data_IF_195115898315
#
_entry.id   IF_195115898315
#
_cell.length_a   1.000
_cell.length_b   1.000
_cell.length_c   1.000
_cell.angle_alpha   90.00
_cell.angle_beta   90.00
_cell.angle_gamma   90.00
#
_symmetry.space_group_name_H-M   'P 1'
#
loop_
_entity.id
_entity.type
_entity.pdbx_description
1 polymer ?
#
# COMPACT_ATOMS: atom_id res chain seq x y z
N UNK A 1 -0.76 -3.30 39.12
CA UNK A 1 -2.04 -3.82 38.84
C UNK A 1 -3.11 -2.78 38.39
N UNK A 2 -2.70 -1.22 38.29
CA UNK A 2 -3.67 -0.44 37.54
C UNK A 2 -3.35 -0.38 36.08
N UNK A 3 -2.12 -0.63 35.89
CA UNK A 3 -1.55 0.28 34.47
C UNK A 3 -1.68 -1.00 33.44
N UNK A 4 -1.48 -2.15 33.07
CA UNK A 4 -2.05 -3.58 32.37
C UNK A 4 -3.05 -3.53 31.93
N UNK A 5 -4.33 -3.58 32.51
CA UNK A 5 -5.41 -3.30 32.53
C UNK A 5 -6.25 -2.22 31.64
N UNK A 6 -5.73 -0.91 32.16
CA UNK A 6 -5.49 0.42 31.63
C UNK A 6 -5.10 0.85 30.43
N UNK A 7 -4.03 -0.31 30.11
CA UNK A 7 -3.16 0.03 28.99
C UNK A 7 -3.79 -1.12 27.64
N UNK A 8 -4.42 -2.17 28.76
CA UNK A 8 -5.69 -2.66 27.20
C UNK A 8 -6.78 -2.60 27.37
N UNK A 9 -7.33 -1.71 27.78
CA UNK A 9 -8.51 -0.68 27.23
C UNK A 9 -8.02 0.33 26.80
N UNK A 10 -7.26 0.95 26.88
CA UNK A 10 -6.80 2.06 26.37
C UNK A 10 -6.29 2.04 25.18
N UNK A 11 -5.60 0.91 24.73
CA UNK A 11 -4.98 -0.02 23.53
C UNK A 11 -6.69 0.25 22.88
N UNK A 12 -7.46 -0.58 23.15
CA UNK A 12 -8.98 -0.85 22.63
C UNK A 12 -9.50 0.16 21.92
N UNK A 13 -9.42 1.41 22.88
CA UNK A 13 -9.98 2.50 22.12
C UNK A 13 -9.07 3.71 21.69
N UNK A 14 -7.62 3.15 21.53
CA UNK A 14 -6.95 3.94 20.20
C UNK A 14 -7.14 3.60 19.50
N UNK A 15 -6.78 2.15 19.49
CA UNK A 15 -7.02 1.25 18.24
C UNK A 15 -8.38 1.15 17.14
N UNK A 16 -9.26 1.94 17.91
CA UNK A 16 -10.73 2.07 17.23
C UNK A 16 -10.54 3.83 17.19
N UNK A 17 -10.07 4.38 17.32
CA UNK A 17 -10.23 5.73 17.16
C UNK A 17 -9.07 6.32 15.76
N UNK A 18 -7.48 5.44 15.49
CA UNK A 18 -7.05 5.25 14.87
C UNK A 18 -7.54 4.61 13.42
N UNK A 19 -8.47 3.57 14.04
CA UNK A 19 -8.92 2.74 12.54
C UNK A 19 -10.01 3.93 12.01
N UNK A 20 -10.71 4.68 12.79
CA UNK A 20 -11.71 5.67 12.20
C UNK A 20 -10.84 6.16 11.56
N UNK A 21 -9.85 7.11 11.75
CA UNK A 21 -8.69 8.26 11.32
C UNK A 21 -8.38 7.31 9.96
N UNK A 22 -8.26 6.19 9.91
CA UNK A 22 -7.17 5.65 9.04
C UNK A 22 -8.35 5.58 7.94
N UNK A 23 -9.70 4.63 7.92
CA UNK A 23 -10.60 4.35 6.92
C UNK A 23 -11.11 5.91 6.47
N UNK A 24 -11.44 7.21 7.82
CA UNK A 24 -11.95 8.36 6.80
C UNK A 24 -10.84 9.21 6.16
N UNK A 25 -9.32 8.58 6.23
CA UNK A 25 -8.52 9.26 5.53
C UNK A 25 -8.04 8.22 3.71
N UNK A 26 -8.70 7.12 4.41
CA UNK A 26 -8.70 6.15 2.66
C UNK A 26 -9.79 6.55 2.55
N UNK A 27 -11.28 7.11 2.75
CA UNK A 27 -12.64 7.63 2.02
C UNK A 27 -12.59 8.98 1.77
N UNK A 28 -11.70 9.70 2.24
CA UNK A 28 -11.36 11.08 2.05
C UNK A 28 -11.23 11.56 1.35
N UNK A 29 -11.62 12.27 0.23
CA UNK A 29 -11.09 13.39 -0.91
C UNK A 29 -10.35 14.35 -0.39
N UNK A 30 -9.27 14.03 -0.94
CA UNK A 30 -7.94 15.68 -1.05
C UNK A 30 -8.32 15.57 -2.30
N UNK A 31 -9.32 16.56 -2.58
CA UNK A 31 -9.16 17.34 -3.67
C UNK A 31 -8.90 18.62 -3.31
N UNK A 32 -7.21 18.77 -3.45
CA UNK A 32 -6.46 19.92 -3.52
C UNK A 32 -6.46 20.47 -4.35
N UNK A 33 -7.31 21.03 -5.10
CA UNK A 33 -6.80 21.85 -5.97
C UNK A 33 -5.39 22.73 -5.98
N UNK A 34 -4.72 22.45 -6.68
CA UNK A 34 -3.28 23.57 -6.46
C UNK A 34 -3.56 25.00 -6.38
N UNK A 35 -3.28 25.61 -4.86
CA UNK A 35 -3.71 26.69 -4.77
C UNK A 35 -3.02 28.29 -5.85
N UNK A 36 -2.56 27.67 -7.25
CA UNK A 36 -2.34 28.74 -8.58
C UNK A 36 -3.43 29.32 -9.29
N UNK A 37 -4.59 28.36 -8.78
CA UNK A 37 -5.93 28.23 -9.92
C UNK A 37 -6.41 29.76 -8.93
N UNK A 38 -5.86 30.48 -7.99
CA UNK A 38 -7.22 31.13 -6.96
C UNK A 38 -7.07 32.61 -6.83
N UNK A 39 -5.61 33.07 -7.76
CA UNK A 39 -5.39 34.46 -6.87
C UNK A 39 -5.69 35.04 -8.63
N UNK A 40 -6.73 35.66 -9.29
CA UNK A 40 -6.89 36.62 -10.18
C UNK A 40 -6.31 37.91 -9.49
N UNK A 41 -5.70 38.70 -10.14
CA UNK A 41 -5.37 39.76 -9.60
C UNK A 41 -4.53 40.39 -10.82
N UNK A 42 -4.98 41.17 -12.34
CA UNK A 42 -4.27 41.62 -12.78
C UNK A 42 -2.85 42.19 -13.80
N UNK A 43 -2.88 42.24 -14.66
CA UNK A 43 -2.02 43.00 -15.56
C UNK A 43 -0.63 42.08 -16.30
N UNK A 44 -0.46 41.39 -17.57
CA UNK A 44 0.42 41.61 -18.11
C UNK A 44 0.93 40.41 -17.80
N UNK A 45 1.22 39.58 -16.82
CA UNK A 45 2.40 38.47 -16.43
C UNK A 45 1.14 37.41 -16.37
N UNK A 46 -0.14 37.32 -16.50
CA UNK A 46 -1.83 36.45 -16.74
C UNK A 46 -1.36 36.08 -18.01
N UNK A 47 -1.11 36.84 -18.98
CA UNK A 47 -1.34 36.44 -20.26
C UNK A 47 -0.21 35.81 -21.25
N UNK A 48 1.09 35.91 -20.41
CA UNK A 48 2.64 35.37 -20.86
C UNK A 48 2.41 34.22 -20.12
N UNK A 49 1.81 34.08 -18.91
CA UNK A 49 1.69 32.40 -17.93
C UNK A 49 0.85 31.57 -18.62
N UNK A 50 -0.05 32.08 -19.43
CA UNK A 50 -1.29 31.17 -20.09
C UNK A 50 -1.10 30.83 -21.78
N UNK A 51 -0.09 31.86 -22.08
CA UNK A 51 0.92 31.30 -23.77
C UNK A 51 1.86 30.41 -23.17
N UNK A 52 2.52 30.45 -21.67
CA UNK A 52 3.36 29.05 -21.37
C UNK A 52 2.44 28.14 -21.06
N UNK A 53 1.66 27.90 -20.51
CA UNK A 53 0.64 26.85 -20.24
C UNK A 53 0.43 26.21 -21.34
N UNK A 54 -0.25 27.38 -22.22
CA UNK A 54 -0.76 26.65 -23.33
C UNK A 54 0.33 25.81 -24.18
N UNK A 55 1.39 26.27 -24.47
CA UNK A 55 2.46 26.23 -24.91
C UNK A 55 2.92 24.75 -24.56
N UNK A 56 2.82 24.01 -23.47
CA UNK A 56 3.63 23.18 -22.47
C UNK A 56 2.47 22.19 -22.65
N UNK A 57 0.86 22.26 -22.93
CA UNK A 57 -0.07 21.62 -23.06
C UNK A 57 -0.37 21.06 -24.51
N UNK A 58 0.35 22.06 -25.51
CA UNK A 58 0.71 21.39 -26.79
C UNK A 58 1.29 20.56 -27.07
N UNK A 59 2.36 20.75 -26.64
CA UNK A 59 3.53 20.03 -26.86
C UNK A 59 3.22 18.64 -26.07
N UNK A 60 2.45 18.47 -24.90
CA UNK A 60 2.08 17.38 -24.26
C UNK A 60 1.41 16.38 -25.13
N UNK A 61 0.38 17.03 -25.99
CA UNK A 61 -0.56 16.48 -26.59
C UNK A 61 0.29 16.43 -28.18
N UNK A 62 1.12 17.05 -28.41
CA UNK A 62 2.09 16.55 -29.62
C UNK A 62 2.76 15.01 -29.51
N UNK A 63 3.62 15.25 -27.92
CA UNK A 63 4.14 14.14 -27.52
C UNK A 63 3.61 12.64 -28.01
N UNK A 64 2.00 12.87 -27.11
CA UNK A 64 1.22 11.70 -26.71
C UNK A 64 0.60 11.30 -28.12
N UNK A 65 0.47 12.08 -29.36
CA UNK A 65 -0.01 11.19 -30.67
C UNK A 65 0.90 10.84 -31.12
N UNK A 66 2.47 11.23 -30.73
CA UNK A 66 3.59 10.28 -31.32
C UNK A 66 3.23 8.51 -31.29
N UNK A 67 3.04 8.12 -32.69
CA UNK A 67 2.83 6.54 -32.46
C UNK A 67 3.96 5.94 -31.57
N UNK A 68 4.59 5.56 -30.76
CA UNK A 68 5.15 4.99 -29.88
C UNK A 68 4.81 3.40 -29.62
N UNK A 69 5.37 2.66 -30.04
CA UNK A 69 5.68 0.79 -29.32
C UNK A 69 5.48 1.25 -27.90
N UNK A 70 4.75 0.55 -27.19
CA UNK A 70 4.85 0.16 -25.76
C UNK A 70 5.36 -1.01 -25.62
N UNK A 71 5.91 -1.03 -24.13
CA UNK A 71 6.45 -2.78 -23.87
C UNK A 71 5.16 -3.46 -23.97
N UNK A 72 5.69 -4.67 -24.15
CA UNK A 72 4.54 -5.86 -23.77
C UNK A 72 3.81 -6.16 -22.43
N UNK A 73 4.55 -6.13 -21.73
CA UNK A 73 3.96 -5.21 -19.93
C UNK A 73 2.96 -4.54 -19.88
N UNK A 74 2.28 -3.67 -20.97
CA UNK A 74 1.44 -2.78 -20.91
C UNK A 74 0.24 -2.61 -21.24
N UNK A 75 -0.64 -3.43 -20.22
CA UNK A 75 -1.99 -3.20 -20.81
C UNK A 75 -3.14 -2.44 -21.01
N UNK A 76 -3.74 -1.70 -21.91
CA UNK A 76 -4.61 -0.73 -21.88
C UNK A 76 -6.60 -1.16 -21.68
N UNK A 77 -6.44 -0.40 -20.71
CA UNK A 77 -7.93 -0.38 -20.44
C UNK A 77 -8.69 0.58 -20.87
N UNK A 78 -10.39 1.23 -20.87
CA UNK A 78 -11.15 2.24 -21.37
C UNK A 78 -11.95 2.41 -20.39
N UNK A 79 -11.94 3.74 -19.66
CA UNK A 79 -13.36 4.22 -19.20
C UNK A 79 -14.62 4.93 -19.65
N UNK A 80 -15.60 4.48 -19.54
CA UNK A 80 -17.23 5.04 -19.86
C UNK A 80 -17.04 6.27 -20.49
N UNK A 81 -16.11 7.08 -19.69
CA UNK A 81 -15.74 8.58 -20.09
C UNK A 81 -15.09 8.95 -21.51
N UNK A 82 -14.34 7.67 -22.24
CA UNK A 82 -13.27 7.73 -22.94
C UNK A 82 -12.07 7.74 -22.50
N UNK A 83 -11.86 7.60 -21.40
CA UNK A 83 -10.66 7.85 -20.48
C UNK A 83 -9.88 6.80 -20.98
N UNK A 84 -8.82 6.52 -20.66
CA UNK A 84 -7.45 5.39 -20.90
C UNK A 84 -6.73 5.26 -19.92
N UNK A 85 -6.03 4.17 -19.53
CA UNK A 85 -5.59 3.38 -18.47
C UNK A 85 -4.37 2.53 -18.67
N UNK A 86 -3.00 2.90 -19.14
CA UNK A 86 -2.45 2.08 -18.96
C UNK A 86 -1.42 1.32 -18.02
N UNK A 87 -1.99 0.14 -17.92
CA UNK A 87 -1.50 -1.09 -16.51
C UNK A 87 0.40 -0.93 -17.03
N UNK A 88 1.38 -0.77 -16.14
CA UNK A 88 2.62 -1.25 -16.41
C UNK A 88 2.67 -2.34 -15.57
N UNK A 89 2.45 -3.23 -15.57
CA UNK A 89 2.91 -4.61 -15.30
C UNK A 89 4.27 -5.18 -14.36
N UNK A 90 4.81 -4.99 -13.44
CA UNK A 90 6.40 -4.88 -12.66
C UNK A 90 6.95 -5.81 -12.26
N UNK A 91 7.82 -6.54 -12.13
CA UNK A 91 8.28 -7.32 -11.25
C UNK A 91 9.10 -6.40 -9.96
N UNK A 92 8.96 -6.44 -8.86
CA UNK A 92 9.74 -5.15 -8.02
C UNK A 92 11.27 -5.28 -8.32
N UNK A 93 11.74 -6.66 -8.90
CA UNK A 93 13.24 -6.74 -8.54
C UNK A 93 13.99 -7.01 -10.28
N UNK A 94 13.20 -6.44 -11.08
CA UNK A 94 13.92 -5.92 -12.38
C UNK A 94 14.29 -4.87 -13.02
N UNK A 95 15.43 -4.58 -13.33
CA UNK A 95 15.82 -3.43 -14.41
C UNK A 95 15.09 -3.07 -15.32
N UNK A 96 14.59 -3.85 -15.71
CA UNK A 96 13.56 -3.96 -17.31
C UNK A 96 12.53 -3.51 -16.66
N UNK A 97 11.62 -3.62 -16.12
CA UNK A 97 10.40 -3.16 -15.08
C UNK A 97 10.62 -1.57 -14.84
N UNK A 98 11.70 -0.83 -14.83
CA UNK A 98 12.03 0.37 -14.35
C UNK A 98 12.26 1.12 -15.70
N UNK A 99 12.83 0.49 -16.64
CA UNK A 99 13.12 0.80 -18.13
C UNK A 99 11.50 1.27 -18.72
N UNK A 100 10.88 -0.21 -18.54
CA UNK A 100 9.83 0.01 -19.71
C UNK A 100 8.03 0.85 -18.68
N UNK A 101 8.34 1.24 -17.17
CA UNK A 101 7.66 2.25 -16.98
C UNK A 101 8.07 3.64 -17.41
N UNK A 102 9.59 3.99 -17.39
CA UNK A 102 10.34 4.91 -17.98
C UNK A 102 9.78 5.25 -19.73
N UNK A 103 9.87 3.88 -20.80
CA UNK A 103 9.37 4.35 -21.50
C UNK A 103 7.76 4.69 -21.95
N UNK A 104 7.25 3.90 -21.12
CA UNK A 104 5.62 4.06 -21.23
C UNK A 104 5.43 5.59 -21.21
N UNK A 105 5.93 6.07 -19.51
CA UNK A 105 5.14 7.58 -19.28
C UNK A 105 6.06 8.87 -19.94
N UNK A 106 7.04 8.38 -21.02
CA UNK A 106 7.73 9.27 -21.53
C UNK A 106 6.99 9.28 -23.15
N UNK A 107 6.56 8.10 -23.18
CA UNK A 107 5.38 8.10 -24.59
C UNK A 107 4.18 8.51 -24.17
N UNK A 108 3.47 8.37 -23.57
CA UNK A 108 2.12 8.48 -22.99
C UNK A 108 1.85 9.96 -22.83
N UNK A 109 2.86 10.25 -22.49
CA UNK A 109 2.69 11.61 -21.22
C UNK A 109 1.51 12.05 -20.21
N UNK A 110 1.09 10.75 -19.65
CA UNK A 110 -0.03 10.63 -18.76
C UNK A 110 -0.57 12.04 -17.95
N UNK A 111 -1.93 12.22 -17.77
CA UNK A 111 -2.01 13.34 -16.52
C UNK A 111 -2.69 12.38 -15.37
N UNK A 112 -2.34 11.04 -15.30
CA UNK A 112 -2.12 10.92 -13.63
C UNK A 112 -1.06 9.94 -13.77
N UNK A 113 -0.15 9.60 -12.83
CA UNK A 113 0.46 8.53 -12.97
C UNK A 113 0.17 7.84 -11.66
N UNK A 114 -0.60 5.95 -11.18
CA UNK A 114 -0.82 5.85 -9.81
C UNK A 114 0.01 4.58 -9.92
N UNK A 115 0.60 4.33 -8.66
CA UNK A 115 1.54 3.46 -8.12
C UNK A 115 1.16 2.51 -7.74
N UNK A 116 1.27 0.98 -7.21
CA UNK A 116 0.87 0.26 -6.34
C UNK A 116 1.49 0.93 -5.17
N UNK A 117 1.58 1.31 -4.40
CA UNK A 117 1.87 2.24 -3.25
C UNK A 117 0.63 2.67 -2.20
N UNK A 118 0.84 2.36 -0.87
CA UNK A 118 0.01 3.36 0.04
C UNK A 118 1.02 4.10 0.73
N UNK A 119 0.21 5.34 1.65
CA UNK A 119 1.07 6.50 2.20
C UNK A 119 1.78 6.03 3.52
N UNK A 120 1.52 4.90 4.01
CA UNK A 120 2.47 4.40 4.88
C UNK A 120 4.04 4.07 4.59
N UNK A 121 3.97 3.79 2.93
CA UNK A 121 5.30 3.28 2.22
C UNK A 121 6.21 4.59 1.77
N UNK A 122 5.28 5.92 1.44
CA UNK A 122 5.82 6.89 0.97
C UNK A 122 7.47 7.33 1.13
N UNK A 123 7.62 7.16 2.04
CA UNK A 123 9.23 7.16 2.26
C UNK A 123 10.28 6.70 1.17
N UNK A 124 9.73 5.51 0.79
CA UNK A 124 10.44 4.43 -0.05
C UNK A 124 10.27 5.04 -1.63
N UNK A 125 9.82 6.22 -1.82
CA UNK A 125 10.30 7.29 -2.63
C UNK A 125 10.97 8.01 -2.50
N UNK A 126 11.53 8.62 -1.31
CA UNK A 126 12.29 9.88 -1.32
C UNK A 126 13.33 9.29 -1.09
N UNK A 127 13.90 7.88 -1.02
CA UNK A 127 15.22 7.44 0.01
C UNK A 127 16.22 6.62 -1.01
N UNK A 128 17.43 6.89 -0.50
CA UNK A 128 18.51 6.48 -1.69
C UNK A 128 18.59 5.30 -1.46
N UNK A 129 18.91 4.37 -2.83
CA UNK A 129 18.84 2.99 -2.80
C UNK A 129 20.26 2.05 -1.77
N UNK A 130 21.10 3.07 -0.97
CA UNK A 130 21.93 2.67 -0.19
C UNK A 130 21.35 2.94 1.90
N UNK A 131 20.39 3.93 1.69
CA UNK A 131 19.79 4.16 2.53
C UNK A 131 18.94 3.20 2.83
N UNK A 132 18.14 2.80 1.92
CA UNK A 132 17.01 2.03 2.34
C UNK A 132 18.02 0.42 2.81
N UNK A 133 18.89 -0.22 2.16
CA UNK A 133 19.41 -1.05 2.39
C UNK A 133 19.84 -1.06 3.97
N UNK A 134 20.30 0.34 4.33
CA UNK A 134 20.59 0.14 5.57
C UNK A 134 19.63 0.42 6.65
N UNK A 135 18.42 0.87 6.10
CA UNK A 135 17.58 1.03 7.07
C UNK A 135 16.66 -0.19 7.17
N UNK A 136 16.62 -1.36 5.54
CA UNK A 136 16.20 -2.91 5.89
C UNK A 136 17.22 -3.51 6.87
N UNK A 137 18.65 -3.61 6.44
CA UNK A 137 19.66 -4.09 7.36
C UNK A 137 19.92 -3.87 9.13
N UNK A 138 19.37 -2.46 9.28
CA UNK A 138 19.39 -2.09 10.69
C UNK A 138 17.62 -1.96 11.05
N UNK A 139 17.18 -3.68 11.50
CA UNK A 139 16.09 -3.89 12.09
C UNK A 139 15.92 -3.76 13.64
N UNK A 140 15.67 -2.30 13.90
CA UNK A 140 16.11 -1.65 15.17
C UNK A 140 14.94 -2.09 16.40
N UNK A 141 15.27 -2.97 16.93
CA UNK A 141 14.36 -3.08 17.96
C UNK A 141 13.45 -1.55 18.55
N UNK A 142 13.86 -0.60 18.52
CA UNK A 142 13.03 0.69 18.63
C UNK A 142 12.05 1.03 17.32
N UNK A 143 12.10 0.52 16.11
CA UNK A 143 11.02 -0.01 15.10
C UNK A 143 10.34 -0.42 14.79
N UNK A 144 10.49 -1.85 15.78
CA UNK A 144 9.65 -2.69 15.92
C UNK A 144 8.65 -2.15 17.57
N UNK A 145 9.46 -1.84 18.31
CA UNK A 145 8.90 -1.08 20.03
C UNK A 145 8.07 0.53 19.25
N UNK A 146 8.13 0.87 18.66
CA UNK A 146 7.40 1.99 18.14
C UNK A 146 5.89 1.63 17.25
N UNK A 147 6.30 0.23 16.23
CA UNK A 147 5.16 -0.17 15.13
C UNK A 147 4.70 -0.86 16.34
N UNK A 148 4.86 -1.35 17.35
CA UNK A 148 4.09 -2.07 18.42
C UNK A 148 3.58 -0.74 19.27
N UNK A 149 4.06 0.29 19.76
CA UNK A 149 2.90 1.06 20.67
C UNK A 149 2.42 1.65 19.25
N UNK A 150 2.82 2.32 18.14
CA UNK A 150 1.44 2.89 17.17
C UNK A 150 0.39 1.87 16.73
N UNK A 151 0.75 0.88 16.53
CA UNK A 151 -0.23 -0.41 15.88
C UNK A 151 -0.80 -1.72 16.41
N UNK A 152 -0.38 -1.57 17.96
CA UNK A 152 -0.47 -3.05 18.48
C UNK A 152 0.56 -4.16 18.05
N UNK A 153 1.10 -4.59 19.20
CA UNK A 153 1.99 -5.93 19.58
C UNK A 153 2.13 -7.05 18.05
N UNK A 154 0.88 -7.20 17.49
CA UNK A 154 0.35 -8.21 16.59
C UNK A 154 0.97 -7.42 14.55
N UNK A 155 0.09 -6.27 14.91
CA UNK A 155 0.66 -5.92 13.83
C UNK A 155 2.40 -5.16 13.82
N UNK A 156 2.79 -4.91 14.76
CA UNK A 156 4.49 -4.45 15.04
C UNK A 156 5.07 -5.64 14.59
N UNK A 157 4.87 -7.03 15.05
CA UNK A 157 5.50 -7.94 14.79
C UNK A 157 5.44 -8.79 13.49
N UNK A 158 4.40 -8.09 13.06
CA UNK A 158 3.89 -8.89 11.64
C UNK A 158 5.17 -7.98 10.26
N UNK A 159 4.97 -6.68 10.81
CA UNK A 159 5.72 -5.56 10.15
C UNK A 159 7.51 -5.99 10.40
N UNK A 160 8.04 -6.14 11.80
CA UNK A 160 9.18 -6.71 11.61
C UNK A 160 9.50 -7.93 10.93
N UNK A 161 8.78 -8.94 10.83
CA UNK A 161 8.59 -9.99 9.92
C UNK A 161 8.58 -9.93 8.26
N UNK A 162 8.24 -9.56 7.80
CA UNK A 162 7.94 -8.37 6.33
C UNK A 162 9.18 -7.83 6.13
N UNK A 163 9.51 -6.87 7.26
CA UNK A 163 10.82 -6.00 6.92
C UNK A 163 12.20 -7.70 6.82
N UNK A 164 11.59 -8.59 7.70
CA UNK A 164 12.85 -9.29 7.70
C UNK A 164 13.03 -9.95 6.51
N UNK A 165 12.00 -10.50 5.90
CA UNK A 165 11.99 -11.07 4.91
C UNK A 165 12.02 -10.37 3.80
N UNK A 166 11.99 -8.91 3.45
CA UNK A 166 12.10 -8.02 2.24
C UNK A 166 13.64 -7.80 2.60
N UNK A 167 14.65 -7.89 3.39
CA UNK A 167 15.62 -7.63 3.97
C UNK A 167 16.52 -8.68 3.67
N UNK A 168 16.04 -10.18 3.85
CA UNK A 168 16.95 -11.45 2.76
C UNK A 168 16.36 -11.16 1.76
N UNK A 169 15.39 -11.24 0.78
CA UNK A 169 15.38 -11.06 -0.73
C UNK A 169 16.35 -9.99 -0.94
N UNK A 170 16.20 -8.75 -0.51
CA UNK A 170 17.08 -7.98 -0.41
C UNK A 170 18.53 -8.55 -0.83
N UNK A 171 19.47 -8.92 0.18
CA UNK A 171 20.86 -9.46 0.39
C UNK A 171 21.28 -10.34 -0.69
N UNK A 172 19.83 -11.20 -1.05
CA UNK A 172 20.06 -12.45 -1.88
C UNK A 172 20.16 -11.96 -3.48
N UNK A 173 19.48 -11.02 -3.44
CA UNK A 173 19.11 -10.30 -5.18
C UNK A 173 20.08 -8.99 -5.64
N UNK A 174 20.60 -8.55 -4.53
CA UNK A 174 21.30 -7.33 -5.23
C UNK A 174 20.31 -5.89 -5.06
N UNK A 175 19.19 -6.14 -5.31
CA UNK A 175 18.45 -5.34 -5.88
C UNK A 175 17.38 -4.77 -5.34
N UNK A 176 16.68 -3.22 -4.21
CA UNK A 176 16.36 -2.65 -3.72
C UNK A 176 14.85 -3.07 -4.41
N UNK A 177 13.86 -3.28 -3.71
CA UNK A 177 12.43 -3.13 -3.89
C UNK A 177 11.75 -1.97 -4.42
N UNK A 178 10.85 -1.70 -5.01
CA UNK A 178 10.56 0.01 -5.30
C UNK A 178 11.46 0.65 -6.27
N UNK A 179 12.29 0.17 -6.98
CA UNK A 179 12.63 0.86 -8.36
C UNK A 179 12.31 1.64 -9.14
N UNK A 180 10.86 0.77 -9.64
CA UNK A 180 10.68 1.45 -10.42
C UNK A 180 9.02 2.36 -10.17
N UNK A 181 9.08 2.12 -8.94
CA UNK A 181 7.93 3.35 -8.12
C UNK A 181 8.82 4.48 -7.71
N UNK A 182 9.89 4.67 -7.79
CA UNK A 182 10.79 5.33 -7.13
C UNK A 182 10.92 5.93 -9.00
N UNK A 183 11.17 5.57 -10.02
CA UNK A 183 11.47 5.81 -11.36
C UNK A 183 9.92 6.25 -11.71
N UNK A 184 9.09 5.83 -11.43
CA UNK A 184 7.44 6.39 -11.54
C UNK A 184 7.82 8.26 -11.33
N UNK A 185 8.15 7.80 -10.28
CA UNK A 185 7.46 9.09 -9.55
C UNK A 185 8.66 10.31 -9.90
N UNK A 186 9.89 10.17 -10.52
CA UNK A 186 10.24 11.06 -11.03
C UNK A 186 10.23 10.96 -12.68
N UNK A 187 9.80 10.19 -13.49
CA UNK A 187 8.85 10.68 -14.83
C UNK A 187 7.98 11.12 -14.72
N UNK A 188 7.04 11.03 -13.77
CA UNK A 188 5.46 11.83 -13.48
C UNK A 188 6.57 13.36 -13.11
N UNK A 189 6.93 13.22 -12.71
CA UNK A 189 7.28 14.87 -12.31
C UNK A 189 8.04 15.77 -13.42
N UNK A 190 8.58 15.01 -14.67
CA UNK A 190 8.73 15.47 -15.64
C UNK A 190 7.95 15.80 -16.61
N UNK A 191 6.52 14.95 -16.41
CA UNK A 191 5.21 15.21 -17.78
C UNK A 191 4.38 16.44 -17.37
N UNK A 192 4.46 17.68 -18.16
CA UNK A 192 3.69 19.23 -17.75
C UNK A 192 2.07 18.24 -17.40
N UNK A 193 1.90 19.36 -15.81
CA UNK A 193 0.70 18.51 -15.42
C UNK A 193 0.32 17.82 -15.26
N UNK A 194 1.06 16.63 -15.09
CA UNK A 194 0.93 15.34 -14.92
C UNK A 194 0.63 15.39 -12.87
N UNK A 195 -0.25 14.60 -12.41
CA UNK A 195 -0.48 14.68 -11.31
C UNK A 195 0.09 12.68 -10.37
N UNK A 196 0.45 12.97 -9.47
CA UNK A 196 1.19 11.52 -9.36
C UNK A 196 -0.03 10.80 -7.80
N UNK A 197 -0.18 9.96 -8.01
CA UNK A 197 -1.32 9.40 -6.78
C UNK A 197 -0.46 7.98 -6.30
N UNK A 198 -0.98 7.82 -4.96
CA UNK A 198 -0.93 6.34 -3.94
C UNK A 198 -1.95 5.87 -4.31
N UNK A 199 -1.91 4.60 -5.10
CA UNK A 199 -3.12 3.85 -5.05
C UNK A 199 -3.40 2.58 -4.71
N UNK A 200 -2.79 2.52 -3.59
CA UNK A 200 -3.04 1.29 -3.01
C UNK A 200 -3.46 0.76 -1.37
N UNK A 201 -3.87 0.37 -0.71
CA UNK A 201 -4.90 0.00 0.08
C UNK A 201 -3.42 0.23 1.71
N UNK A 202 -3.91 1.01 2.85
CA UNK A 202 -2.99 0.89 3.48
C UNK A 202 -2.38 -0.60 3.90
N UNK A 203 -1.03 -0.96 3.93
CA UNK A 203 -0.39 -1.97 4.61
C UNK A 203 -1.21 -2.87 5.73
N UNK A 204 -1.43 -1.30 6.95
CA UNK A 204 -1.76 -1.95 8.28
C UNK A 204 -3.00 -2.66 7.86
N UNK A 205 -4.08 -1.68 7.33
CA UNK A 205 -5.05 -2.98 6.64
C UNK A 205 -4.96 -4.75 6.00
N UNK A 206 -4.35 -3.96 5.14
CA UNK A 206 -3.87 -5.15 4.65
C UNK A 206 -3.57 -6.62 5.18
N UNK A 207 -2.59 -6.05 6.62
CA UNK A 207 -1.53 -7.43 7.39
C UNK A 207 -2.52 -7.55 8.08
N UNK A 208 -3.43 -6.88 8.93
CA UNK A 208 -4.90 -6.96 9.69
C UNK A 208 -5.92 -8.11 9.45
N UNK A 209 -6.20 -7.88 7.94
CA UNK A 209 -7.45 -8.43 7.78
C UNK A 209 -6.26 -10.05 7.20
N UNK A 210 -5.41 -9.85 6.38
CA UNK A 210 -4.63 -11.01 5.95
C UNK A 210 -4.59 -12.43 7.05
N UNK A 211 -4.18 -11.46 8.69
CA UNK A 211 -3.90 -12.43 9.74
C UNK A 211 -5.35 -12.86 9.82
N UNK A 212 -6.27 -12.16 9.87
CA UNK A 212 -7.99 -12.60 10.52
C UNK A 212 -7.93 -13.41 9.94
N UNK A 213 -7.86 -13.43 8.28
CA UNK A 213 -8.47 -14.70 7.56
C UNK A 213 -7.35 -16.25 7.94
N UNK A 214 -6.40 -15.95 8.79
CA UNK A 214 -5.90 -17.50 8.54
C UNK A 214 -6.64 -18.34 10.13
N UNK A 215 -6.44 -19.12 10.05
CA UNK A 215 -6.43 -20.42 11.73
C UNK A 215 -5.74 -19.91 12.74
N UNK A 216 -6.06 -21.01 13.44
CA UNK A 216 -5.09 -20.34 14.56
C UNK A 216 -3.75 -21.22 14.70
N UNK A 217 -4.03 -22.13 13.94
CA UNK A 217 -3.12 -23.48 13.40
C UNK A 217 -1.98 -22.83 12.50
N UNK A 218 -2.53 -22.15 11.23
CA UNK A 218 -1.90 -21.72 10.25
C UNK A 218 -0.93 -20.13 10.66
N UNK A 219 -1.28 -19.75 11.96
CA UNK A 219 -1.18 -18.48 12.17
C UNK A 219 -0.04 -19.25 13.75
N UNK A 220 0.27 -20.24 13.96
CA UNK A 220 1.50 -20.51 14.38
C UNK A 220 2.54 -20.96 13.69
N UNK A 221 1.82 -21.54 12.26
CA UNK A 221 3.21 -22.64 11.57
C UNK A 221 3.65 -21.45 10.60
N UNK A 222 3.00 -20.25 10.43
CA UNK A 222 3.36 -18.94 9.86
C UNK A 222 4.37 -18.46 10.78
N UNK A 223 4.23 -18.23 12.17
CA UNK A 223 5.40 -17.80 12.91
C UNK A 223 6.86 -18.77 13.29
N UNK A 224 6.45 -20.08 13.16
CA UNK A 224 7.44 -20.77 12.99
C UNK A 224 8.14 -20.56 11.67
N UNK A 225 7.78 -20.69 10.58
CA UNK A 225 8.42 -20.71 9.23
C UNK A 225 9.16 -19.60 9.09
N UNK A 226 8.63 -18.25 9.43
CA UNK A 226 9.29 -16.88 9.86
C UNK A 226 10.16 -17.28 10.51
N UNK A 227 10.16 -17.70 11.82
CA UNK A 227 11.61 -17.49 12.66
C UNK A 227 12.60 -18.25 12.23
N UNK A 228 12.44 -19.53 11.84
CA UNK A 228 13.25 -20.31 10.95
C UNK A 228 13.97 -20.15 9.85
N UNK A 229 13.40 -19.00 8.67
CA UNK A 229 13.45 -18.79 7.68
C UNK A 229 15.51 -18.40 7.42
N UNK A 230 16.55 -19.21 7.59
CA UNK A 230 17.55 -19.48 7.67
C UNK A 230 18.55 -19.88 6.91
N UNK A 231 17.81 -20.40 5.73
CA UNK A 231 18.52 -20.57 4.35
C UNK A 231 18.80 -19.64 3.32
N UNK A 232 20.17 -19.72 2.89
CA UNK A 232 20.49 -18.74 1.84
C UNK A 232 19.54 -19.26 0.70
N UNK A 233 19.78 -18.61 -0.40
CA UNK A 233 19.13 -18.74 -1.88
C UNK A 233 20.05 -19.16 -3.00
N UNK A 234 19.76 -20.01 -3.41
CA UNK A 234 21.17 -20.59 -4.98
C UNK A 234 20.71 -19.34 -5.63
N UNK A 235 22.20 -19.03 -6.24
CA UNK A 235 22.07 -18.24 -7.45
C UNK A 235 20.95 -18.59 -8.11
N UNK A 236 20.44 -19.92 -9.03
CA UNK A 236 19.79 -20.18 -9.83
C UNK A 236 18.26 -19.45 -9.04
N UNK A 237 17.95 -19.69 -7.91
CA UNK A 237 16.79 -19.46 -7.32
C UNK A 237 16.43 -17.40 -7.10
N UNK A 238 17.57 -17.52 -6.87
CA UNK A 238 17.59 -15.77 -7.43
C UNK A 238 17.38 -14.83 -8.75
N UNK A 239 17.92 -15.74 -9.55
CA UNK A 239 17.79 -15.13 -11.27
C UNK A 239 16.31 -15.56 -11.25
N UNK A 240 15.75 -17.02 -10.88
CA UNK A 240 14.78 -17.01 -10.94
C UNK A 240 13.64 -16.02 -10.35
N UNK A 241 14.02 -16.06 -9.32
CA UNK A 241 12.74 -14.42 -8.64
C UNK A 241 12.99 -13.27 -9.40
N UNK A 242 13.88 -12.94 -10.39
CA UNK A 242 13.71 -11.61 -11.19
C UNK A 242 12.80 -11.89 -12.55
N UNK A 243 12.15 -13.30 -12.97
CA UNK A 243 11.82 -14.30 -13.52
C UNK A 243 9.99 -14.04 -13.15
N UNK A 244 9.22 -13.39 -14.30
CA UNK A 244 8.02 -12.57 -14.64
C UNK A 244 7.29 -14.29 -14.09
N UNK A 245 7.66 -15.43 -14.82
CA UNK A 245 6.94 -16.34 -14.67
C UNK A 245 7.00 -17.13 -13.52
N UNK A 246 8.26 -17.08 -12.57
CA UNK A 246 8.15 -17.84 -11.42
C UNK A 246 7.76 -16.82 -10.43
N UNK A 247 7.84 -15.66 -9.71
CA UNK A 247 6.77 -15.33 -9.36
C UNK A 247 5.28 -15.48 -9.54
N UNK A 248 5.04 -15.17 -10.75
CA UNK A 248 3.42 -15.56 -11.06
C UNK A 248 3.17 -17.90 -10.24
N UNK A 249 4.18 -18.20 -10.52
CA UNK A 249 4.39 -19.47 -9.80
C UNK A 249 4.46 -19.97 -8.76
N UNK A 250 5.42 -18.87 -8.00
CA UNK A 250 5.39 -18.74 -6.26
C UNK A 250 4.09 -18.48 -5.91
N UNK A 251 3.19 -17.19 -6.21
CA UNK A 251 2.28 -16.84 -6.41
C UNK A 251 0.61 -17.85 -6.21
N UNK A 252 1.01 -18.50 -7.17
CA UNK A 252 0.15 -20.08 -7.38
C UNK A 252 0.34 -20.90 -6.38
N UNK A 253 1.69 -20.92 -5.92
CA UNK A 253 1.75 -21.94 -5.05
C UNK A 253 1.20 -21.91 -3.68
N UNK A 254 1.24 -20.06 -3.55
CA UNK A 254 0.63 -19.43 -1.88
C UNK A 254 -0.45 -19.56 -2.24
N UNK A 255 -1.44 -19.29 -3.86
CA UNK A 255 -3.04 -19.55 -3.69
C UNK A 255 -3.32 -20.91 -3.81
N UNK A 256 -2.74 -22.03 -3.46
CA UNK A 256 -2.94 -23.11 -3.29
C UNK A 256 -2.97 -23.76 -1.74
N UNK A 257 -1.51 -23.69 -1.32
CA UNK A 257 -1.52 -22.82 0.18
C UNK A 257 -2.08 -22.51 1.30
N UNK A 258 -2.56 -21.22 0.74
CA UNK A 258 -3.29 -20.24 1.43
C UNK A 258 -3.86 -19.62 0.71
N UNK A 259 -5.42 -20.08 0.24
CA UNK A 259 -6.26 -19.26 -0.45
C UNK A 259 -7.21 -18.19 0.51
N UNK A 260 -7.41 -18.10 1.60
CA UNK A 260 -7.77 -17.53 2.13
C UNK A 260 -6.75 -16.21 2.52
N UNK A 261 -5.67 -16.24 2.72
CA UNK A 261 -4.51 -15.48 2.57
C UNK A 261 -4.25 -14.98 1.35
N UNK A 262 -3.99 -15.62 -0.05
CA UNK A 262 -4.32 -14.81 -1.10
C UNK A 262 -5.60 -13.88 -1.21
N UNK A 263 -6.49 -14.58 -1.40
CA UNK A 263 -7.93 -13.52 -1.33
C UNK A 263 -7.24 -12.34 -0.75
N UNK A 264 -7.09 -11.60 0.45
CA UNK A 264 -6.82 -11.10 1.24
C UNK A 264 -5.76 -10.02 0.85
N UNK A 265 -4.72 -10.48 0.35
CA UNK A 265 -3.68 -9.98 0.57
C UNK A 265 -3.02 -9.74 -1.36
N UNK A 266 -3.93 -10.00 -2.26
CA UNK A 266 -3.55 -9.74 -3.61
C UNK A 266 -5.30 -9.43 -3.77
N UNK A 267 -6.52 -10.40 -4.13
CA UNK A 267 -7.82 -10.12 -4.68
C UNK A 267 -8.62 -8.79 -3.66
N UNK A 268 -8.47 -8.64 -2.82
CA UNK A 268 -9.05 -7.62 -2.20
C UNK A 268 -8.16 -6.23 -2.41
N UNK A 269 -6.78 -6.39 -2.25
CA UNK A 269 -5.94 -5.11 -3.10
C UNK A 269 -6.20 -4.99 -4.65
N UNK A 270 -6.68 -5.87 -5.52
CA UNK A 270 -7.34 -5.54 -6.55
C UNK A 270 -8.40 -4.85 -6.92
N UNK A 271 -9.23 -4.97 -6.36
CA UNK A 271 -10.39 -4.44 -5.78
C UNK A 271 -10.51 -3.11 -5.68
N UNK A 272 -9.22 -2.65 -4.58
CA UNK A 272 -8.97 -0.99 -4.25
C UNK A 272 -8.02 -0.59 -5.35
N UNK A 273 -7.14 -0.89 -6.03
CA UNK A 273 -6.43 -1.09 -7.04
C UNK A 273 -7.07 -0.26 -7.82
N UNK A 274 -8.02 -0.85 -8.51
CA UNK A 274 -9.11 -0.90 -9.46
C UNK A 274 -10.09 0.31 -8.99
N UNK A 275 -10.25 0.52 -8.20
CA UNK A 275 -10.71 1.33 -7.87
C UNK A 275 -10.11 3.29 -7.60
N UNK A 276 -8.70 3.08 -7.00
CA UNK A 276 -7.96 4.48 -7.43
C UNK A 276 -7.63 4.51 -9.12
N UNK A 277 -7.68 3.71 -9.76
CA UNK A 277 -7.08 4.06 -10.95
C UNK A 277 -8.69 4.59 -11.85
N UNK A 278 -9.75 4.05 -11.47
CA UNK A 278 -11.05 4.31 -12.17
C UNK A 278 -10.97 5.91 -11.55
N UNK A 279 -10.47 6.13 -10.18
CA UNK A 279 -11.03 7.87 -9.62
C UNK A 279 -9.66 8.31 -10.47
N UNK A 280 -8.97 8.17 -10.70
CA UNK A 280 -7.40 8.88 -11.51
C UNK A 280 -8.25 8.61 -12.86
N UNK A 281 -8.96 8.20 -13.36
CA UNK A 281 -9.13 8.39 -14.82
C UNK A 281 -10.23 9.12 -15.26
N UNK A 282 -10.69 9.41 -14.17
CA UNK A 282 -12.01 11.03 -14.60
C UNK A 282 -11.75 12.13 -15.50
N UNK A 283 -12.65 12.70 -15.85
CA UNK A 283 -12.15 13.21 -16.98
C UNK A 283 -11.35 14.98 -16.24
N UNK A 284 -10.50 15.11 -16.54
CA UNK A 284 -9.54 16.32 -16.35
C UNK A 284 -9.61 17.78 -17.06
N UNK A 285 -9.89 18.56 -16.23
CA UNK A 285 -9.44 20.06 -16.86
C UNK A 285 -9.52 20.68 -17.59
N UNK A 286 -9.77 20.94 -19.14
CA UNK A 286 -8.53 21.32 -20.16
C UNK A 286 -8.01 23.21 -19.51
N UNK A 287 -6.90 23.20 -19.94
CA UNK A 287 -6.56 24.88 -19.67
C UNK A 287 -7.67 25.84 -20.46
N UNK A 288 -7.22 27.14 -19.51
CA UNK A 288 -8.46 27.72 -20.52
C UNK A 288 -8.40 28.32 -21.48
N UNK A 289 -9.23 28.43 -22.78
CA UNK A 289 -9.37 28.48 -24.24
C UNK A 289 -9.96 29.50 -24.11
N UNK A 290 -8.84 31.01 -23.96
CA UNK A 290 -8.99 32.32 -24.06
C UNK A 290 -10.05 32.89 -23.46
N UNK A 291 -10.26 34.30 -23.00
CA UNK A 291 -11.06 35.15 -22.23
C UNK A 291 -12.85 34.91 -22.78
N UNK A 292 -13.79 33.72 -22.27
CA UNK A 292 -14.70 33.70 -22.48
C UNK A 292 -14.96 32.03 -23.15
N UNK A 293 -14.25 31.54 -23.11
CA UNK A 293 -14.91 30.29 -22.97
C UNK A 293 -14.75 29.30 -21.69
N UNK A 294 -15.67 28.59 -21.27
CA UNK A 294 -15.84 27.83 -20.26
C UNK A 294 -14.72 26.81 -20.33
N UNK A 295 -13.85 26.09 -19.21
CA UNK A 295 -13.00 25.43 -19.12
C UNK A 295 -13.57 24.06 -19.70
N UNK A 296 -12.84 23.02 -20.60
CA UNK A 296 -13.64 21.96 -20.83
C UNK A 296 -13.31 21.27 -20.56
N UNK A 297 -13.83 19.86 -20.02
CA UNK A 297 -12.52 18.08 -19.41
C UNK A 297 -13.36 17.34 -20.77
N UNK A 298 -11.55 16.86 -20.77
CA UNK A 298 -11.01 15.95 -21.55
C UNK A 298 -11.21 14.50 -20.80
N UNK A 299 -10.99 13.34 -21.63
CA UNK A 299 -11.07 12.15 -20.83
C UNK A 299 -9.60 12.14 -21.02
N UNK A 300 -9.35 11.49 -19.35
CA UNK A 300 -7.95 11.63 -19.07
C UNK A 300 -6.80 10.11 -19.98
N UNK A 301 -5.76 10.57 -19.53
CA UNK A 301 -4.72 9.39 -19.83
C UNK A 301 -3.96 8.89 -18.59
N UNK A 302 -3.93 7.78 -18.13
CA UNK A 302 -3.34 7.40 -16.68
C UNK A 302 -2.57 6.21 -17.05
N UNK A 303 -1.32 6.30 -16.26
CA UNK A 303 -0.56 5.32 -16.32
C UNK A 303 -0.64 4.53 -14.81
N UNK A 304 -0.82 3.33 -14.46
CA UNK A 304 -0.75 2.83 -13.26
C UNK A 304 0.64 1.51 -13.42
N UNK A 305 1.69 2.09 -12.29
CA UNK A 305 2.39 0.91 -11.92
C UNK A 305 2.17 0.03 -11.26
N UNK A 306 2.24 -1.23 -11.55
CA UNK A 306 1.29 -2.21 -10.38
C UNK A 306 2.38 -3.04 -10.61
N UNK A 307 2.66 -4.27 -9.51
CA UNK A 307 3.18 -5.29 -9.69
C UNK A 307 2.39 -6.17 -10.45
N UNK A 308 3.11 -7.24 -11.45
CA UNK A 308 2.02 -8.00 -12.15
C UNK A 308 1.20 -8.53 -11.89
N UNK A 309 1.00 -9.53 -10.65
CA UNK A 309 0.15 -10.54 -9.97
C UNK A 309 -1.11 -9.67 -10.19
N UNK A 310 -1.00 -8.38 -10.06
CA UNK A 310 -2.20 -7.54 -9.95
C UNK A 310 -2.97 -7.07 -11.51
N UNK A 311 -2.19 -7.28 -12.53
CA UNK A 311 -2.72 -6.76 -13.34
C UNK A 311 -3.77 -7.75 -13.57
N UNK A 312 -3.87 -8.84 -13.52
CA UNK A 312 -5.21 -9.76 -14.36
C UNK A 312 -6.66 -9.11 -13.14
N UNK A 313 -6.27 -9.17 -11.94
CA UNK A 313 -7.22 -9.04 -11.16
C UNK A 313 -7.69 -7.21 -11.36
N UNK A 314 -7.42 -6.61 -11.08
CA UNK A 314 -7.61 -5.33 -12.31
C UNK A 314 -8.36 -5.31 -13.61
N UNK A 315 -8.03 -6.01 -14.34
CA UNK A 315 -8.34 -6.22 -15.52
C UNK A 315 -9.97 -6.78 -15.40
N UNK A 316 -10.03 -7.72 -14.65
CA UNK A 316 -11.36 -8.53 -14.07
C UNK A 316 -12.01 -7.94 -13.60
N UNK A 317 -11.59 -6.97 -12.95
CA UNK A 317 -12.47 -6.30 -11.61
C UNK A 317 -12.97 -4.39 -12.60
N UNK A 318 -12.17 -4.12 -13.39
CA UNK A 318 -12.62 -2.99 -14.20
C UNK A 318 -14.11 -2.78 -14.16
N UNK A 319 -14.76 -3.20 -15.01
CA UNK A 319 -16.08 -2.60 -15.36
C UNK A 319 -16.77 -3.75 -14.27
N UNK A 320 -16.65 -4.11 -12.95
CA UNK A 320 -17.75 -5.01 -12.04
C UNK A 320 -18.13 -3.51 -11.27
N UNK A 321 -19.02 -3.29 -10.46
CA UNK A 321 -19.28 -2.93 -9.25
C UNK A 321 -18.43 -2.93 -7.59
N UNK A 322 -17.76 -2.35 -7.43
CA UNK A 322 -16.91 -2.77 -6.38
C UNK A 322 -17.41 -2.16 -4.83
N UNK A 323 -16.90 -2.93 -3.82
CA UNK A 323 -17.77 -2.38 -2.61
C UNK A 323 -16.31 -2.20 -1.69
N UNK A 324 -15.40 -0.86 -1.70
CA UNK A 324 -14.77 -0.31 -0.99
C UNK A 324 -14.50 -0.35 0.13
N UNK A 325 -15.79 0.12 1.09
CA UNK A 325 -16.13 0.12 2.73
C UNK A 325 -15.68 -1.76 2.96
N UNK A 326 -16.06 -2.72 2.10
CA UNK A 326 -15.55 -4.13 2.52
C UNK A 326 -14.47 -4.38 2.45
N UNK A 327 -13.41 -3.92 1.87
CA UNK A 327 -12.01 -4.19 1.87
C UNK A 327 -11.28 -2.95 2.49
N UNK A 328 -11.79 -2.39 3.11
CA UNK A 328 -11.27 -1.00 3.98
C UNK A 328 -11.48 -1.41 5.26
N UNK A 329 -12.57 -1.93 5.66
CA UNK A 329 -13.21 -2.47 6.72
C UNK A 329 -12.20 -3.53 7.19
N UNK A 330 -12.11 -3.47 8.76
CA UNK A 330 -11.63 -4.69 9.55
C UNK A 330 -12.74 -5.87 9.84
N UNK A 331 -12.74 -7.12 9.42
CA UNK A 331 -13.96 -8.02 10.11
C UNK A 331 -13.62 -7.72 11.70
N UNK A 332 -14.71 -7.91 12.47
CA UNK A 332 -14.61 -7.93 13.78
C UNK A 332 -13.94 -9.25 14.19
N UNK A 333 -13.41 -9.67 15.43
CA UNK A 333 -12.34 -11.03 16.07
C UNK A 333 -13.83 -11.96 15.80
N UNK A 334 -13.16 -13.09 15.89
CA UNK A 334 -13.99 -14.48 16.07
C UNK A 334 -14.48 -14.40 17.24
N UNK A 335 -15.86 -14.88 17.12
CA UNK A 335 -16.48 -15.06 18.37
C UNK A 335 -15.43 -15.78 19.49
N UNK A 336 -14.69 -17.03 18.89
CA UNK A 336 -13.49 -17.48 20.20
C UNK A 336 -12.32 -16.83 20.32
N UNK A 337 -12.30 -16.10 19.67
CA UNK A 337 -11.30 -14.82 19.63
C UNK A 337 -11.57 -14.02 20.85
N UNK A 338 -13.20 -13.71 20.89
CA UNK A 338 -14.02 -13.01 22.29
C UNK A 338 -13.71 -13.63 23.50
N UNK A 339 -14.55 -14.72 23.35
CA UNK A 339 -14.17 -15.52 24.28
C UNK A 339 -12.93 -16.08 24.99
N UNK A 340 -11.74 -15.96 23.95
CA UNK A 340 -10.70 -16.55 24.70
C UNK A 340 -10.10 -15.26 25.08
N UNK A 341 -10.56 -13.84 25.04
CA UNK A 341 -9.65 -12.98 25.43
C UNK A 341 -10.59 -12.90 27.46
N UNK A 342 -12.07 -13.52 27.17
CA UNK A 342 -12.40 -13.30 28.17
C UNK A 342 -12.13 -14.09 28.99
N UNK A 343 -11.62 -15.29 28.17
CA UNK A 343 -11.09 -16.47 29.32
C UNK A 343 -10.28 -16.00 30.49
N UNK A 344 -9.12 -15.62 29.31
CA UNK A 344 -7.97 -14.82 29.67
C UNK A 344 -7.67 -14.01 31.06
N UNK A 345 -8.54 -13.31 30.88
CA UNK A 345 -8.78 -12.21 32.01
C UNK A 345 -9.88 -12.65 32.84
N UNK A 346 -10.66 -13.53 33.24
CA UNK A 346 -11.20 -14.18 34.29
C UNK A 346 -9.91 -14.89 34.67
N UNK A 347 -9.62 -15.83 34.40
CA UNK A 347 -8.07 -16.32 34.74
C UNK A 347 -7.14 -15.71 35.36
N UNK A 348 -7.01 -14.30 35.11
CA UNK A 348 -6.11 -13.27 35.75
C UNK A 348 -6.81 -13.20 36.80
N UNK A 349 -7.77 -12.59 36.87
CA UNK A 349 -8.71 -11.88 37.51
C UNK A 349 -8.62 -13.13 39.41
N UNK A 350 -9.01 -14.60 38.85
CA UNK A 350 -9.09 -15.59 39.47
C UNK A 350 -7.84 -15.79 39.81
N UNK A 351 -6.73 -15.84 39.75
CA UNK A 351 -5.58 -15.85 39.87
C UNK A 351 -4.89 -14.78 41.03
N UNK A 352 -5.15 -13.66 40.98
CA UNK A 352 -4.85 -12.68 41.47
C UNK A 352 -6.08 -12.64 42.87
N UNK A 353 -7.26 -13.08 43.14
CA UNK A 353 -7.57 -13.42 43.82
C UNK A 353 -7.33 -14.20 44.67
N UNK A 354 -6.80 -15.48 43.93
CA UNK A 354 -6.39 -16.77 44.96
C UNK A 354 -5.01 -16.57 45.45
N UNK A 355 -4.24 -15.40 45.19
CA UNK A 355 -2.71 -15.13 45.47
C UNK A 355 -3.28 -14.34 46.37
N UNK A 356 -3.86 -13.34 46.64
CA UNK A 356 -4.64 -12.01 48.06
C UNK A 356 -5.63 -13.54 48.98
N UNK A 357 -6.00 -14.08 48.36
CA UNK A 357 -6.47 -15.25 49.87
C UNK A 357 -5.27 -16.12 50.30
N UNK A 358 -4.92 -16.51 49.46
CA UNK A 358 -3.16 -17.30 50.11
C UNK A 358 -2.61 -16.41 50.81
N UNK A 359 -1.97 -14.96 50.75
CA UNK A 359 -1.79 -13.98 51.18
C UNK A 359 -2.20 -13.26 52.44
N UNK A 360 -3.44 -13.44 52.30
CA UNK A 360 -4.36 -13.20 53.84
C UNK A 360 -4.14 -14.49 54.90
N UNK A 361 -4.05 -15.56 54.36
CA UNK A 361 -4.48 -16.55 55.13
C UNK A 361 -2.97 -16.78 55.49
N UNK A 362 -1.84 -16.54 54.79
CA UNK A 362 -0.72 -16.74 55.29
C UNK A 362 -0.47 -15.50 56.42
N UNK A 363 -0.66 -14.61 56.26
CA UNK A 363 -0.62 -13.09 57.62
C UNK A 363 -1.21 -13.67 58.51
N UNK A 364 -2.67 -14.13 58.69
CA UNK A 364 -3.69 -14.38 59.69
C UNK A 364 -2.25 -15.88 60.53
N UNK A 365 -1.89 -16.52 59.60
CA UNK A 365 -1.29 -17.47 60.53
C UNK A 365 0.11 -16.96 60.79
N UNK A 366 0.37 -16.02 60.39
CA UNK A 366 2.48 -15.32 60.87
C UNK A 366 1.61 -14.00 61.89
N UNK A 367 0.43 -13.66 62.47
CA UNK A 367 -0.16 -13.28 63.21
C UNK A 367 0.24 -14.06 64.74
N UNK A 368 1.39 -13.44 65.79
CA UNK A 368 1.11 -13.40 66.79
C UNK A 368 -0.27 -13.15 67.27
N UNK A 369 -0.77 -13.38 68.34
CA UNK A 369 -1.69 -12.23 69.73
C UNK A 369 -0.81 -11.43 70.26
#
# INVERSE_FOLDING_TARGET
>A
MTVLSAVALENDHYTRREENKVIQLCLGETQSTPEWWLHGGGGVDDCRSLQEVRTLWEEKLYKRNLSAVLPDTVTELHTADGGRVFLVGTAHFSKESIQDVTKTIRALQPDVVVVELCRFRVSMLSLNEETLLQEVRELSLEKLRQSIRQNGILTGVMQMLLLKVSAHITEQLGVVPGGEFRQAYHEAALVPFCRFHLGDRPIPVTLRRAFSALSFWQKIRLAWDLLFLNGPLSSEDVEQCKQKDLLEQMMAEMIGEFPNLHRTIVAERDVYLTHSLRQSARPVPTPPALPGKQAGRTPAVVVGVVGIGHVLGIKENWNKQLDIQQVVSIPPPSMTGRACRIITKVSFLGLACYACFRLARLGARLSPW
#
